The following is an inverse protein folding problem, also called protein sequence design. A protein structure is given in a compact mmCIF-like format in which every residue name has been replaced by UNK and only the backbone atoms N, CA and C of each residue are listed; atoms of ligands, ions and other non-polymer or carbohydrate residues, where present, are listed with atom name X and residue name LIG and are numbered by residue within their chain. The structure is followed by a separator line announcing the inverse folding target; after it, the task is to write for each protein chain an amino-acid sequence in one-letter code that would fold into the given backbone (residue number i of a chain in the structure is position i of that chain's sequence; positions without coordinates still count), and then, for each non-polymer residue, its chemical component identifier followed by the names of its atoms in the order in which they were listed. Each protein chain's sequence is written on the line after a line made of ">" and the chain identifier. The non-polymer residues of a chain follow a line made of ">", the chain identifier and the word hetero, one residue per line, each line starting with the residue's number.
data_IF_437929264893
#
_entry.id   IF_437929264893
#
_cell.length_a   1.000
_cell.length_b   1.000
_cell.length_c   1.000
_cell.angle_alpha   90.00
_cell.angle_beta   90.00
_cell.angle_gamma   90.00
#
_symmetry.space_group_name_H-M   'P 1'
#
loop_
_entity.id
_entity.type
_entity.pdbx_description
1 polymer ?
#
# COMPACT_ATOMS: atom_id res chain seq x y z
N UNK A 1 -75.40 -2.60 8.78
CA UNK A 1 -75.70 -2.33 8.00
C UNK A 1 -74.63 -2.75 6.64
N UNK A 2 -74.61 -3.87 5.73
CA UNK A 2 -74.07 -4.14 4.51
C UNK A 2 -73.80 -5.44 4.22
N UNK A 3 -75.28 -5.92 3.27
CA UNK A 3 -74.59 -7.19 2.64
C UNK A 3 -74.25 -6.89 1.17
N UNK A 4 -74.36 -7.53 0.18
CA UNK A 4 -73.78 -9.02 0.03
C UNK A 4 -72.53 -9.62 -0.40
N UNK A 5 -71.36 -10.18 -0.62
CA UNK A 5 -71.55 -11.54 -1.50
C UNK A 5 -71.88 -11.57 -2.96
N UNK A 6 -70.96 -12.60 -4.06
CA UNK A 6 -70.15 -12.79 -4.07
C UNK A 6 -69.52 -12.84 -5.42
N UNK A 7 -68.56 -13.43 -6.19
CA UNK A 7 -68.20 -15.15 -6.23
C UNK A 7 -67.41 -15.63 -6.99
N UNK A 8 -67.01 -17.14 -7.16
CA UNK A 8 -66.56 -17.87 -8.67
C UNK A 8 -64.90 -17.82 -9.16
N UNK A 9 -64.82 -19.11 -9.00
CA UNK A 9 -63.62 -19.58 -9.70
C UNK A 9 -62.97 -19.00 -11.47
N UNK A 10 -62.50 -19.89 -12.47
CA UNK A 10 -61.25 -20.78 -11.82
C UNK A 10 -59.83 -20.53 -13.31
N UNK A 11 -58.83 -21.28 -13.27
CA UNK A 11 -58.24 -21.93 -14.39
C UNK A 11 -57.16 -20.72 -15.16
N UNK A 12 -55.80 -21.96 -14.72
CA UNK A 12 -54.55 -21.65 -15.03
C UNK A 12 -53.79 -21.55 -16.60
N UNK A 13 -52.70 -21.11 -16.88
CA UNK A 13 -51.30 -21.25 -17.19
C UNK A 13 -51.52 -20.53 -18.81
N UNK A 14 -50.07 -19.56 -18.93
CA UNK A 14 -49.30 -20.16 -20.05
C UNK A 14 -48.18 -19.51 -19.61
N UNK A 15 -46.92 -20.30 -19.79
CA UNK A 15 -45.25 -20.41 -19.61
C UNK A 15 -45.05 -19.00 -20.73
N UNK A 16 -43.94 -18.32 -20.71
CA UNK A 16 -42.90 -17.60 -21.63
C UNK A 16 -41.74 -17.80 -20.54
N UNK A 17 -40.60 -18.18 -20.99
CA UNK A 17 -38.86 -18.42 -20.30
C UNK A 17 -37.82 -17.47 -20.22
N UNK A 18 -37.56 -16.19 -19.09
CA UNK A 18 -36.61 -15.41 -19.87
C UNK A 18 -35.99 -15.08 -18.96
N UNK A 19 -35.58 -16.39 -18.33
CA UNK A 19 -34.13 -16.29 -17.70
C UNK A 19 -33.26 -15.51 -17.90
N UNK A 20 -33.12 -14.74 -17.67
CA UNK A 20 -31.72 -13.64 -18.15
C UNK A 20 -30.47 -14.22 -17.00
N UNK A 21 -29.66 -15.27 -16.60
CA UNK A 21 -29.18 -15.48 -16.02
C UNK A 21 -28.10 -14.48 -15.62
N UNK A 22 -27.90 -14.13 -14.54
CA UNK A 22 -26.64 -12.87 -14.13
C UNK A 22 -25.75 -13.82 -13.55
N UNK A 23 -24.59 -14.58 -13.88
CA UNK A 23 -23.72 -15.66 -13.78
C UNK A 23 -22.94 -14.69 -12.81
N UNK A 24 -23.26 -14.51 -11.47
CA UNK A 24 -22.62 -13.56 -10.30
C UNK A 24 -21.44 -14.59 -9.94
N UNK A 25 -20.48 -14.64 -10.88
CA UNK A 25 -19.25 -15.60 -10.59
C UNK A 25 -18.82 -15.22 -8.73
N UNK A 26 -18.83 -15.83 -8.06
CA UNK A 26 -19.34 -15.34 -6.66
C UNK A 26 -17.28 -15.82 -6.75
N UNK A 27 -16.96 -14.62 -6.66
CA UNK A 27 -15.38 -14.17 -6.69
C UNK A 27 -15.12 -14.83 -5.05
N UNK A 28 -13.73 -16.06 -5.23
CA UNK A 28 -13.89 -16.73 -3.86
C UNK A 28 -12.91 -15.54 -3.24
N UNK A 29 -13.41 -15.01 -2.05
CA UNK A 29 -12.70 -14.16 -1.03
C UNK A 29 -12.03 -14.90 0.43
N UNK A 30 -11.75 -15.94 -0.10
CA UNK A 30 -10.42 -17.07 1.10
C UNK A 30 -9.13 -16.83 -0.26
N UNK A 31 -8.04 -16.06 0.33
CA UNK A 31 -6.90 -15.51 -0.12
C UNK A 31 -5.71 -16.80 0.39
N UNK A 32 -6.17 -17.89 1.29
CA UNK A 32 -5.23 -18.25 1.66
C UNK A 32 -5.89 -19.68 0.66
N UNK A 33 -6.88 -20.08 0.40
CA UNK A 33 -6.88 -21.03 -1.07
C UNK A 33 -6.43 -20.81 -2.32
N UNK A 34 -6.07 -19.38 -2.60
CA UNK A 34 -5.46 -19.21 -3.41
C UNK A 34 -5.64 -19.87 -5.39
N UNK A 35 -6.70 -19.98 -5.34
CA UNK A 35 -7.11 -20.67 -6.07
C UNK A 35 -7.47 -19.64 -7.77
N UNK A 36 -7.59 -18.34 -7.72
CA UNK A 36 -7.56 -18.13 -9.24
C UNK A 36 -5.82 -17.74 -9.84
N UNK A 37 -5.96 -17.61 -10.89
CA UNK A 37 -4.42 -17.68 -11.44
C UNK A 37 -4.09 -16.04 -11.75
N UNK A 38 -2.82 -15.42 -12.14
CA UNK A 38 -2.16 -14.59 -12.23
C UNK A 38 -3.39 -14.02 -13.44
N UNK A 39 -3.51 -14.57 -14.30
CA UNK A 39 -3.95 -14.48 -15.32
C UNK A 39 -5.71 -13.62 -15.48
N UNK A 40 -6.50 -14.43 -14.67
CA UNK A 40 -7.99 -13.60 -14.21
C UNK A 40 -7.17 -12.29 -13.02
N UNK A 41 -6.52 -12.59 -11.69
CA UNK A 41 -6.64 -11.41 -11.45
C UNK A 41 -5.97 -10.30 -12.01
N UNK A 42 -4.72 -10.20 -12.89
CA UNK A 42 -4.68 -9.16 -14.32
C UNK A 42 -5.88 -8.62 -15.00
N UNK A 43 -6.66 -9.60 -15.36
CA UNK A 43 -7.61 -9.30 -16.17
C UNK A 43 -8.64 -8.33 -15.32
N UNK A 44 -9.13 -8.48 -13.91
CA UNK A 44 -9.95 -7.70 -13.29
C UNK A 44 -9.29 -6.75 -12.55
N UNK A 45 -7.93 -6.42 -12.56
CA UNK A 45 -6.45 -5.66 -12.79
C UNK A 45 -7.22 -4.18 -14.02
N UNK A 46 -7.37 -5.23 -15.01
CA UNK A 46 -7.33 -4.16 -16.29
C UNK A 46 -8.84 -3.78 -16.77
N UNK A 47 -9.34 -4.60 -16.07
CA UNK A 47 -11.21 -4.05 -15.88
C UNK A 47 -11.44 -3.14 -15.69
N UNK A 48 -10.93 -2.94 -14.53
CA UNK A 48 -10.81 -1.73 -13.08
C UNK A 48 -10.11 -0.47 -13.88
N UNK A 49 -9.01 -0.67 -14.44
CA UNK A 49 -8.59 0.85 -15.12
C UNK A 49 -8.72 0.55 -15.76
N UNK A 50 -9.59 -0.33 -17.09
CA UNK A 50 -10.13 0.33 -17.60
C UNK A 50 -11.78 1.04 -17.83
N UNK A 51 -12.30 0.85 -16.24
CA UNK A 51 -13.26 1.26 -15.79
C UNK A 51 -13.06 2.80 -15.14
N UNK A 52 -11.83 3.09 -14.73
CA UNK A 52 -11.50 3.97 -14.43
C UNK A 52 -10.92 5.32 -15.43
N UNK A 53 -10.41 4.53 -16.64
CA UNK A 53 -10.26 5.52 -17.55
C UNK A 53 -11.59 6.20 -18.25
N UNK A 54 -12.78 5.27 -18.50
CA UNK A 54 -13.93 5.89 -18.84
C UNK A 54 -14.66 7.04 -17.83
N UNK A 55 -14.37 6.49 -16.45
CA UNK A 55 -15.04 7.42 -15.68
C UNK A 55 -14.58 9.17 -15.40
N UNK A 56 -13.25 9.09 -15.98
CA UNK A 56 -12.70 10.85 -16.07
C UNK A 56 -12.73 11.17 -14.30
N UNK A 57 -12.69 10.78 -13.41
CA UNK A 57 -12.72 11.27 -11.92
C UNK A 57 -11.52 10.60 -11.91
N UNK A 58 -10.70 11.54 -11.05
CA UNK A 58 -9.17 11.23 -10.29
C UNK A 58 -8.93 10.44 -8.99
N UNK A 59 -8.65 8.93 -9.08
CA UNK A 59 -8.72 8.18 -8.22
C UNK A 59 -6.97 8.23 -7.33
N UNK A 60 -6.97 9.01 -6.78
CA UNK A 60 -5.57 9.15 -6.67
C UNK A 60 -4.61 8.05 -5.37
N UNK A 61 -5.68 7.61 -4.45
CA UNK A 61 -5.41 6.68 -3.51
C UNK A 61 -5.88 5.39 -3.37
N UNK A 62 -5.96 4.34 -3.06
CA UNK A 62 -6.10 2.60 -2.91
C UNK A 62 -7.35 2.75 -2.40
N UNK A 63 -8.69 2.07 -3.79
CA UNK A 63 -9.69 1.95 -3.63
C UNK A 63 -9.69 0.90 -2.33
N UNK A 64 -10.32 1.19 -1.27
CA UNK A 64 -10.81 0.45 -0.27
C UNK A 64 -11.48 -1.10 -0.62
N UNK A 65 -12.18 -1.17 -1.03
CA UNK A 65 -12.43 -2.51 -1.79
C UNK A 65 -12.10 -2.80 -2.93
N UNK A 66 -11.09 -3.12 -3.45
CA UNK A 66 -10.38 -3.58 -4.18
C UNK A 66 -10.29 -5.32 -4.91
N UNK A 67 -11.07 -5.87 -5.36
CA UNK A 67 -11.23 -7.42 -5.67
C UNK A 67 -10.06 -8.34 -5.95
N UNK A 68 -8.70 -7.79 -6.96
CA UNK A 68 -7.60 -8.30 -7.16
C UNK A 68 -7.14 -8.55 -5.70
N UNK A 69 -7.08 -7.65 -4.72
CA UNK A 69 -6.29 -7.99 -3.48
C UNK A 69 -7.35 -8.48 -2.66
N UNK A 70 -7.50 -10.01 -2.91
CA UNK A 70 -8.58 -10.60 -1.70
C UNK A 70 -8.69 -10.71 -0.44
N UNK A 71 -7.65 -10.01 0.47
CA UNK A 71 -7.84 -9.61 1.83
C UNK A 71 -8.71 -8.31 1.72
N UNK A 72 -9.28 -7.19 0.83
CA UNK A 72 -9.78 -6.41 1.03
C UNK A 72 -10.94 -6.40 0.92
N UNK A 73 -11.36 -7.35 0.45
CA UNK A 73 -13.05 -7.82 0.27
C UNK A 73 -13.96 -8.02 2.07
N UNK A 74 -13.18 -8.53 2.06
CA UNK A 74 -13.70 -9.07 3.93
C UNK A 74 -13.15 -7.67 4.89
N UNK A 75 -12.08 -7.06 4.24
CA UNK A 75 -11.65 -5.81 5.69
C UNK A 75 -11.77 -4.24 5.23
N UNK A 76 -12.45 -4.37 4.38
CA UNK A 76 -13.01 -2.73 4.32
C UNK A 76 -14.13 -2.11 4.96
N UNK A 77 -14.68 -0.83 5.13
CA UNK A 77 -15.74 -0.46 5.76
C UNK A 77 -16.90 -0.77 4.79
N UNK A 78 -18.31 -1.13 5.05
CA UNK A 78 -19.55 -1.28 3.84
C UNK A 78 -20.24 -0.01 4.09
N UNK A 79 -19.84 1.00 5.11
CA UNK A 79 -20.47 2.38 5.24
C UNK A 79 -19.63 3.40 4.49
N UNK A 80 -19.72 4.48 4.13
CA UNK A 80 -19.24 5.63 3.94
C UNK A 80 -18.41 6.15 5.34
N UNK A 81 -17.67 6.92 5.09
CA UNK A 81 -16.57 7.29 6.60
C UNK A 81 -17.33 8.91 6.83
N UNK A 82 -17.72 8.65 8.26
CA UNK A 82 -18.39 9.67 8.42
C UNK A 82 -16.98 11.21 8.67
N UNK A 83 -17.07 12.09 8.36
CA UNK A 83 -16.13 13.10 8.05
C UNK A 83 -16.10 14.32 9.32
N UNK A 84 -15.51 14.16 10.19
CA UNK A 84 -15.49 15.28 11.14
C UNK A 84 -14.47 15.94 11.30
N UNK A 85 -14.45 17.35 11.55
CA UNK A 85 -13.29 18.58 11.82
C UNK A 85 -12.57 17.84 12.52
N UNK A 86 -11.53 17.96 12.89
CA UNK A 86 -9.94 17.38 13.87
C UNK A 86 -10.28 18.40 15.32
N UNK A 87 -10.26 17.66 16.30
CA UNK A 87 -10.76 17.86 17.64
C UNK A 87 -9.32 18.61 17.72
N UNK A 88 -9.50 19.64 19.04
CA UNK A 88 -7.75 19.79 19.77
C UNK A 88 -6.94 18.68 20.08
N UNK A 89 -7.03 17.29 19.94
CA UNK A 89 -6.02 16.25 19.66
C UNK A 89 -5.71 15.97 18.48
N UNK A 90 -6.60 15.64 17.71
CA UNK A 90 -6.13 15.60 16.13
C UNK A 90 -4.87 16.39 15.45
N UNK A 91 -5.07 17.86 16.11
CA UNK A 91 -4.56 18.66 15.45
C UNK A 91 -2.53 18.88 16.29
N UNK A 92 -2.16 17.45 17.11
CA UNK A 92 -0.76 17.21 17.78
C UNK A 92 -0.39 15.97 16.62
N UNK A 93 0.82 15.61 17.10
CA UNK A 93 1.36 14.49 16.78
C UNK A 93 2.43 14.12 18.25
N UNK A 94 3.15 12.97 18.24
CA UNK A 94 4.31 12.56 19.29
C UNK A 94 5.33 13.08 19.12
N UNK A 95 6.00 13.96 19.32
CA UNK A 95 7.57 14.79 19.38
C UNK A 95 8.47 13.38 19.91
N UNK A 96 9.41 13.30 18.76
CA UNK A 96 10.28 12.77 18.99
C UNK A 96 11.51 13.57 18.93
N UNK A 97 12.80 13.04 19.88
CA UNK A 97 14.01 13.55 20.16
C UNK A 97 14.92 13.08 19.71
N UNK A 98 16.28 13.15 19.21
CA UNK A 98 17.98 12.36 19.10
C UNK A 98 18.06 11.48 20.89
N UNK A 99 17.36 11.99 21.29
CA UNK A 99 17.40 11.24 22.79
C UNK A 99 16.51 9.47 22.95
N UNK A 100 15.53 9.46 21.97
CA UNK A 100 14.33 8.80 21.58
C UNK A 100 15.03 7.87 20.55
N UNK A 101 15.75 8.38 19.43
CA UNK A 101 16.02 7.77 18.28
C UNK A 101 17.13 8.38 17.73
N UNK A 102 18.31 7.11 18.04
CA UNK A 102 20.10 7.41 17.80
C UNK A 102 20.06 7.30 16.21
N UNK A 103 21.00 8.20 15.73
CA UNK A 103 21.49 7.98 14.11
C UNK A 103 21.89 6.74 13.84
N UNK A 104 22.72 5.94 14.22
CA UNK A 104 22.50 4.39 13.75
C UNK A 104 21.63 3.62 13.49
N UNK A 105 20.41 4.11 14.24
CA UNK A 105 18.75 3.08 13.89
C UNK A 105 18.59 3.47 12.35
N UNK A 106 19.54 4.54 11.73
CA UNK A 106 19.06 4.56 10.54
C UNK A 106 20.04 3.90 9.02
N UNK A 107 20.81 2.73 10.28
CA UNK A 107 21.78 2.17 9.29
C UNK A 107 21.40 0.66 9.48
N UNK A 108 20.48 -0.07 8.81
CA UNK A 108 20.45 -1.43 8.92
C UNK A 108 21.38 -2.33 8.77
N UNK A 109 22.31 -2.30 8.31
CA UNK A 109 23.77 -3.07 7.86
C UNK A 109 24.62 -2.84 8.71
N UNK A 110 24.66 -2.09 9.78
CA UNK A 110 25.79 -1.94 11.21
C UNK A 110 24.89 -2.48 12.58
N UNK A 111 23.46 -3.23 12.46
CA UNK A 111 23.02 -3.73 13.65
C UNK A 111 23.18 -4.78 14.64
N UNK A 112 23.93 -5.88 13.93
CA UNK A 112 24.27 -6.70 13.90
C UNK A 112 26.26 -6.87 13.88
N UNK A 113 26.46 -7.76 14.70
CA UNK A 113 28.21 -8.83 14.83
C UNK A 113 28.80 -8.53 13.35
N UNK A 114 28.08 -9.03 12.58
CA UNK A 114 28.34 -9.16 10.91
C UNK A 114 27.89 -8.38 10.03
N UNK A 115 27.83 -8.41 8.90
CA UNK A 115 27.68 -7.45 7.66
C UNK A 115 26.32 -8.51 7.09
N UNK A 116 25.11 -8.02 6.40
CA UNK A 116 24.19 -8.39 5.98
C UNK A 116 24.24 -8.65 4.54
N UNK A 117 24.14 -9.82 3.89
CA UNK A 117 23.90 -9.97 2.55
C UNK A 117 23.08 -9.57 1.21
N UNK A 118 23.29 -8.67 0.70
CA UNK A 118 22.46 -8.23 -0.60
C UNK A 118 23.08 -7.04 -1.36
N UNK A 119 22.12 -6.22 -2.15
CA UNK A 119 22.94 -5.18 -2.90
C UNK A 119 22.84 -3.76 -1.56
N UNK A 120 23.73 -3.54 -1.23
CA UNK A 120 23.56 -2.43 -0.24
C UNK A 120 23.44 -0.88 -1.05
N UNK A 121 22.72 -0.48 -0.48
CA UNK A 121 21.91 0.80 -1.09
C UNK A 121 21.69 1.60 0.27
N UNK A 122 21.04 2.86 -0.22
CA UNK A 122 20.83 3.97 0.31
C UNK A 122 19.80 4.42 -0.12
N UNK A 123 18.30 4.83 0.58
CA UNK A 123 17.24 5.44 0.62
C UNK A 123 17.32 6.74 1.32
N UNK A 124 16.90 7.95 0.48
CA UNK A 124 16.55 9.03 0.92
C UNK A 124 15.58 10.44 0.15
N UNK A 125 15.32 11.19 0.71
CA UNK A 125 14.17 11.76 -0.02
C UNK A 125 13.84 12.91 1.41
N UNK A 126 12.69 13.67 0.50
CA UNK A 126 12.21 14.90 1.36
C UNK A 126 10.90 14.52 2.26
N UNK A 127 10.25 14.22 3.12
CA UNK A 127 9.14 14.42 3.91
C UNK A 127 8.58 16.04 3.78
N UNK A 128 7.44 15.99 3.09
CA UNK A 128 6.94 17.86 2.55
C UNK A 128 5.30 17.60 3.03
N UNK A 129 5.07 18.86 3.31
CA UNK A 129 3.46 18.72 3.19
C UNK A 129 2.66 19.11 1.59
N UNK A 130 1.54 18.98 1.48
CA UNK A 130 0.82 19.39 0.13
C UNK A 130 1.44 20.87 -0.30
N UNK A 131 1.93 22.09 0.82
CA UNK A 131 2.43 23.14 0.23
C UNK A 131 4.19 23.19 -0.36
N UNK A 132 4.63 22.00 -0.53
CA UNK A 132 6.37 22.40 -0.62
C UNK A 132 6.67 22.29 1.14
N UNK A 133 5.80 22.75 2.24
CA UNK A 133 6.57 22.92 3.39
C UNK A 133 7.50 21.84 4.23
N UNK A 134 8.90 21.54 4.26
CA UNK A 134 9.26 20.31 4.91
C UNK A 134 8.83 20.42 6.27
N UNK A 135 8.79 19.01 6.19
CA UNK A 135 7.91 18.14 7.85
C UNK A 135 9.58 18.38 8.55
N UNK A 136 9.56 18.87 9.71
CA UNK A 136 10.68 18.81 10.23
C UNK A 136 10.92 17.91 11.72
N UNK A 137 12.00 17.13 12.19
CA UNK A 137 11.83 16.58 13.02
C UNK A 137 11.09 15.69 13.49
N UNK A 138 10.84 14.87 12.36
CA UNK A 138 9.66 13.75 12.55
C UNK A 138 10.22 12.35 12.49
N UNK A 139 9.36 11.75 13.26
CA UNK A 139 9.67 10.18 13.23
C UNK A 139 9.44 9.38 11.95
N UNK A 140 10.49 9.30 11.15
CA UNK A 140 10.18 7.96 9.82
C UNK A 140 10.57 7.07 10.18
N UNK A 141 9.75 5.67 10.09
CA UNK A 141 10.65 4.41 10.47
C UNK A 141 10.37 3.68 9.55
N UNK A 142 10.59 2.52 9.22
CA UNK A 142 10.99 1.70 7.81
C UNK A 142 10.68 0.13 8.29
N UNK A 143 10.70 -0.70 7.49
CA UNK A 143 10.56 -1.96 7.48
C UNK A 143 10.37 -3.08 5.97
N UNK A 144 11.32 -4.24 6.15
CA UNK A 144 11.03 -4.82 4.68
C UNK A 144 11.92 -6.22 5.35
N UNK A 145 11.83 -6.89 4.03
CA UNK A 145 12.60 -8.03 4.01
C UNK A 145 13.89 -7.87 3.63
N UNK A 146 14.90 -9.09 3.87
CA UNK A 146 16.00 -9.22 3.60
C UNK A 146 15.85 -9.76 1.62
N UNK A 147 17.30 -9.47 1.30
CA UNK A 147 17.94 -9.44 0.08
C UNK A 147 17.42 -10.79 -0.88
N UNK A 148 16.68 -12.25 0.46
CA UNK A 148 16.14 -13.08 -0.09
C UNK A 148 14.76 -12.92 -0.09
N UNK A 149 14.10 -11.81 0.08
CA UNK A 149 12.29 -11.71 0.47
C UNK A 149 12.05 -12.42 1.59
N UNK A 150 12.73 -12.54 2.75
CA UNK A 150 12.08 -13.33 3.63
C UNK A 150 12.26 -12.39 4.86
N UNK A 151 11.32 -12.08 5.44
CA UNK A 151 11.17 -11.21 7.03
C UNK A 151 11.53 -12.05 8.54
N UNK A 152 12.16 -11.14 8.91
CA UNK A 152 12.25 -12.01 10.41
C UNK A 152 10.82 -11.62 11.20
N UNK A 153 9.78 -12.09 11.10
CA UNK A 153 8.44 -12.58 11.47
C UNK A 153 7.87 -13.83 11.39
N UNK A 154 7.17 -14.05 12.71
CA UNK A 154 7.18 -15.45 13.29
C UNK A 154 5.81 -16.16 11.76
N UNK A 155 4.98 -15.16 11.26
CA UNK A 155 3.94 -15.53 10.59
C UNK A 155 4.78 -15.28 9.01
N UNK A 156 6.24 -15.16 8.89
CA UNK A 156 7.01 -15.37 7.40
C UNK A 156 7.27 -16.87 7.77
N UNK A 157 6.26 -17.76 6.68
CA UNK A 157 6.79 -18.99 6.26
C UNK A 157 7.82 -19.47 5.07
N UNK A 158 7.86 -17.93 3.79
CA UNK A 158 8.50 -18.08 2.69
C UNK A 158 9.72 -19.11 2.58
N UNK A 159 9.71 -20.31 2.45
CA UNK A 159 11.52 -21.03 2.52
C UNK A 159 12.64 -20.08 1.72
N UNK A 160 12.78 -18.76 2.08
CA UNK A 160 13.86 -18.37 1.81
C UNK A 160 15.07 -18.17 3.26
N UNK A 161 15.91 -18.33 2.94
CA UNK A 161 17.10 -18.26 4.68
C UNK A 161 16.36 -16.64 5.54
N UNK A 162 16.72 -16.80 6.84
CA UNK A 162 16.82 -15.56 7.30
C UNK A 162 18.37 -15.04 7.11
N UNK A 163 18.78 -13.64 6.90
CA UNK A 163 19.78 -13.24 7.37
C UNK A 163 20.13 -13.28 8.80
N UNK A 164 20.85 -13.80 9.62
CA UNK A 164 21.18 -13.54 10.83
C UNK A 164 21.61 -12.15 11.36
N UNK A 165 22.46 -11.55 9.84
CA UNK A 165 23.03 -10.21 10.24
C UNK A 165 22.20 -9.18 10.06
N UNK A 166 20.58 -9.21 9.68
CA UNK A 166 19.80 -8.25 9.07
C UNK A 166 18.09 -8.63 9.93
N UNK A 167 17.75 -7.46 10.52
CA UNK A 167 16.81 -7.21 11.59
C UNK A 167 15.97 -6.55 10.05
N UNK A 168 16.13 -6.10 9.10
CA UNK A 168 15.17 -5.68 8.02
C UNK A 168 13.91 -3.80 8.64
N UNK A 169 14.55 -3.84 10.03
CA UNK A 169 14.00 -2.45 10.40
C UNK A 169 14.74 -0.94 11.05
N UNK A 170 14.19 -0.16 10.95
CA UNK A 170 15.26 1.20 11.31
C UNK A 170 14.43 2.22 11.26
N UNK A 171 14.81 3.43 12.22
CA UNK A 171 14.19 4.46 11.64
C UNK A 171 15.20 5.50 11.72
N UNK A 172 14.18 6.92 11.61
CA UNK A 172 15.54 8.20 11.84
C UNK A 172 14.36 9.19 12.07
N UNK A 173 15.02 10.82 12.17
CA UNK A 173 13.97 11.76 12.35
C UNK A 173 14.64 12.58 10.85
N UNK A 174 13.54 13.31 10.77
CA UNK A 174 13.88 14.44 9.64
C UNK A 174 14.79 15.52 10.13
N UNK A 175 15.10 16.04 9.02
CA UNK A 175 15.94 17.34 9.18
C UNK A 175 15.58 18.43 9.10
N UNK A 176 15.81 19.64 9.30
CA UNK A 176 15.02 21.09 8.96
C UNK A 176 14.71 21.36 7.63
N UNK A 177 15.52 20.43 6.70
CA UNK A 177 14.82 20.89 5.16
C UNK A 177 13.74 19.63 5.02
N UNK A 178 13.15 18.75 5.72
CA UNK A 178 12.53 17.73 6.03
C UNK A 178 13.29 16.45 5.15
N UNK A 179 14.76 15.98 5.18
CA UNK A 179 15.26 15.32 4.71
C UNK A 179 15.52 14.00 5.59
N UNK A 180 15.10 12.42 5.07
CA UNK A 180 15.01 11.45 5.80
C UNK A 180 16.63 10.74 4.92
N UNK A 181 17.13 10.04 5.82
CA UNK A 181 17.76 8.92 5.05
C UNK A 181 18.25 7.59 5.88
N UNK A 182 18.28 6.62 4.95
CA UNK A 182 18.90 5.25 5.62
C UNK A 182 19.76 4.69 4.39
N UNK A 183 20.54 3.96 5.19
CA UNK A 183 21.55 2.82 4.50
C UNK A 183 20.87 1.46 4.74
N UNK A 184 20.90 0.66 3.91
CA UNK A 184 19.88 -0.96 4.10
C UNK A 184 20.51 -1.71 2.99
N UNK A 185 20.09 -2.94 2.69
CA UNK A 185 19.88 -4.29 1.80
C UNK A 185 18.36 -3.51 1.15
N UNK A 186 18.63 -3.86 -0.37
CA UNK A 186 17.80 -3.94 -1.26
C UNK A 186 17.08 -5.47 -1.07
N UNK A 187 15.48 -5.40 -0.62
CA UNK A 187 15.03 -6.28 -0.37
C UNK A 187 14.42 -6.87 -1.58
N UNK A 188 14.92 -8.17 -1.26
CA UNK A 188 14.28 -9.34 -2.49
C UNK A 188 12.53 -9.43 -2.56
N UNK A 189 11.65 -9.92 -4.21
CA UNK A 189 10.59 -9.80 -4.10
C UNK A 189 10.24 -10.99 -3.02
N UNK A 190 8.90 -11.37 -3.18
CA UNK A 190 8.91 -12.45 -2.01
C UNK A 190 6.92 -13.11 -2.41
N UNK A 191 6.76 -14.53 -2.37
CA UNK A 191 5.48 -14.85 -2.52
C UNK A 191 4.69 -15.17 -1.09
N UNK A 192 2.98 -14.75 -1.87
CA UNK A 192 2.25 -14.80 -0.59
C UNK A 192 1.04 -14.87 -1.08
N UNK A 193 0.07 -15.33 0.12
CA UNK A 193 -1.30 -15.80 -0.35
C UNK A 193 -2.03 -14.70 -1.02
N UNK A 194 -2.84 -14.42 -2.29
CA UNK A 194 -3.44 -13.85 -2.81
C UNK A 194 -4.57 -14.52 -3.80
N UNK A 195 -3.84 -15.43 -4.27
CA UNK A 195 -3.82 -15.95 -5.87
C UNK A 195 -2.44 -17.20 -5.75
N UNK A 196 -2.61 -18.06 -6.89
CA UNK A 196 -1.69 -18.40 -7.54
C UNK A 196 -0.52 -17.99 -8.14
N UNK A 197 0.51 -18.70 -7.32
CA UNK A 197 1.70 -17.66 -8.21
C UNK A 197 1.83 -16.28 -7.48
N UNK A 198 1.09 -15.91 -6.83
CA UNK A 198 1.26 -14.19 -6.28
C UNK A 198 2.83 -14.17 -6.06
N UNK A 199 3.49 -12.79 -6.53
CA UNK A 199 4.62 -12.33 -5.65
C UNK A 199 4.11 -10.61 -5.50
N UNK A 200 4.79 -10.44 -4.51
CA UNK A 200 5.11 -8.82 -4.43
C UNK A 200 5.90 -8.28 -4.74
N UNK A 201 6.51 -7.37 -5.76
CA UNK A 201 7.83 -6.63 -5.97
C UNK A 201 8.54 -6.27 -4.73
N UNK A 202 9.86 -6.02 -5.08
CA UNK A 202 10.99 -5.41 -3.86
C UNK A 202 10.40 -3.90 -3.45
N UNK A 203 9.88 -3.73 -2.20
CA UNK A 203 9.52 -3.07 -1.78
C UNK A 203 10.30 -2.85 -0.10
N UNK A 204 9.89 -1.19 0.19
CA UNK A 204 10.03 -0.97 1.85
C UNK A 204 8.44 -0.19 2.28
N UNK A 205 8.33 -0.86 3.17
CA UNK A 205 7.59 -0.44 3.90
C UNK A 205 7.74 0.94 4.81
N UNK A 206 6.90 2.23 4.62
CA UNK A 206 7.09 3.35 5.52
C UNK A 206 6.43 3.93 6.46
N UNK A 207 6.58 3.79 7.84
CA UNK A 207 5.60 5.13 8.50
C UNK A 207 5.67 6.16 8.29
N UNK A 208 5.47 6.75 8.38
CA UNK A 208 5.84 8.45 8.56
C UNK A 208 4.75 8.94 9.75
N UNK A 209 5.16 10.16 10.64
CA UNK A 209 4.36 10.86 11.22
C UNK A 209 4.50 12.53 10.46
N UNK A 210 3.12 12.89 10.99
CA UNK A 210 3.35 14.69 9.87
C UNK A 210 3.07 15.77 11.60
N UNK A 211 3.03 16.51 11.28
CA UNK A 211 2.94 18.05 12.20
C UNK A 211 1.95 17.60 13.11
N UNK A 212 1.01 16.83 12.95
CA UNK A 212 -0.62 16.34 12.91
C UNK A 212 -1.10 14.99 13.14
N UNK A 213 -1.98 14.79 13.79
CA UNK A 213 -2.32 13.20 13.81
C UNK A 213 -3.23 12.71 12.64
N UNK A 214 -3.62 13.85 11.91
CA UNK A 214 -4.35 13.46 10.49
C UNK A 214 -3.33 13.40 9.12
N UNK A 215 -1.99 13.68 9.75
CA UNK A 215 -1.18 13.78 8.29
C UNK A 215 -0.64 12.24 8.46
N UNK A 216 -0.50 11.31 9.65
CA UNK A 216 -0.06 10.04 9.43
C UNK A 216 -0.27 9.07 8.57
N UNK A 217 0.90 8.39 7.86
CA UNK A 217 1.09 7.75 6.85
C UNK A 217 1.86 6.04 7.10
N UNK A 218 0.73 5.46 6.80
CA UNK A 218 1.64 4.00 6.30
C UNK A 218 1.48 4.20 4.94
N UNK A 219 2.81 3.31 4.44
CA UNK A 219 2.98 3.48 2.63
C UNK A 219 3.97 2.18 2.40
N UNK A 220 3.83 2.22 1.00
CA UNK A 220 5.14 1.19 0.19
C UNK A 220 5.90 2.29 -0.51
N UNK A 221 7.18 2.19 -0.51
CA UNK A 221 8.12 2.13 -1.91
C UNK A 221 8.49 1.02 -2.83
N UNK A 222 8.58 1.18 -3.63
CA UNK A 222 8.82 0.45 -4.54
C UNK A 222 10.52 0.84 -5.55
N UNK A 223 11.14 -0.31 -5.96
CA UNK A 223 12.29 0.04 -6.88
C UNK A 223 12.05 0.06 -8.34
N UNK A 224 12.82 1.25 -8.98
CA UNK A 224 12.42 1.28 -10.18
C UNK A 224 12.37 0.09 -11.87
N UNK A 225 11.50 0.11 -12.44
CA UNK A 225 11.77 -1.12 -13.23
C UNK A 225 11.83 -2.34 -12.98
N UNK A 226 11.30 -2.81 -11.12
CA UNK A 226 10.39 -4.05 -10.82
C UNK A 226 9.64 -4.67 -12.30
N UNK A 227 9.51 -6.08 -12.70
CA UNK A 227 8.61 -6.14 -13.46
C UNK A 227 7.09 -6.50 -13.05
N UNK A 228 7.49 -7.17 -11.45
CA UNK A 228 6.26 -7.21 -10.63
C UNK A 228 5.22 -6.28 -10.46
N UNK A 229 5.68 -5.66 -10.48
CA UNK A 229 4.96 -3.96 -10.21
C UNK A 229 3.62 -3.87 -11.45
N UNK A 230 3.41 -4.37 -12.79
CA UNK A 230 2.10 -4.65 -13.27
C UNK A 230 0.91 -5.92 -12.82
N UNK A 231 1.59 -6.76 -11.78
CA UNK A 231 1.40 -7.99 -11.61
C UNK A 231 0.53 -7.89 -10.14
N UNK A 232 1.10 -6.61 -9.48
CA UNK A 232 0.66 -6.77 -7.88
C UNK A 232 -0.59 -5.82 -7.29
N UNK A 233 -1.72 -6.71 -6.71
CA UNK A 233 -2.68 -6.43 -6.49
C UNK A 233 -2.58 -5.27 -5.73
N UNK A 234 -1.65 -5.05 -5.04
CA UNK A 234 -1.66 -3.85 -3.99
C UNK A 234 -0.98 -2.48 -4.56
N UNK A 235 -0.09 -2.88 -5.04
CA UNK A 235 0.83 -1.73 -6.50
C UNK A 235 -0.95 -1.03 -7.46
N UNK A 236 -1.59 -2.11 -7.63
CA UNK A 236 -2.61 -1.73 -8.97
C UNK A 236 -4.10 -1.08 -7.91
N UNK A 237 -3.71 -1.09 -6.54
CA UNK A 237 -5.40 -0.56 -6.03
C UNK A 237 -5.45 0.80 -6.53
N UNK A 238 -4.77 1.74 -6.75
CA UNK A 238 -4.57 2.48 -6.47
C UNK A 238 -4.77 2.92 -8.32
N UNK A 239 -6.17 3.30 -8.81
CA UNK A 239 -6.19 3.05 -10.54
C UNK A 239 -5.09 4.56 -10.63
N UNK A 240 -4.71 5.23 -10.48
CA UNK A 240 -4.66 6.52 -11.23
C UNK A 240 -2.70 6.20 -11.06
N UNK A 241 -2.55 6.31 -12.95
CA UNK A 241 -1.20 5.86 -13.32
C UNK A 241 0.07 6.74 -12.50
N UNK A 242 -0.28 7.80 -12.14
CA UNK A 242 0.59 9.38 -12.06
C UNK A 242 0.34 8.72 -10.68
N UNK A 243 -0.55 8.74 -9.81
CA UNK A 243 -0.46 8.52 -8.29
C UNK A 243 0.06 7.01 -7.97
N UNK A 244 0.29 6.01 -8.37
CA UNK A 244 0.98 4.59 -8.45
C UNK A 244 2.70 5.10 -8.39
N UNK A 245 3.08 6.15 -9.79
CA UNK A 245 4.42 6.18 -10.31
C UNK A 245 5.55 7.22 -8.99
N UNK A 246 4.01 7.89 -7.75
CA UNK A 246 5.14 8.36 -6.88
C UNK A 246 5.49 7.69 -5.60
N UNK A 247 5.04 6.40 -5.78
CA UNK A 247 5.11 4.60 -5.16
C UNK A 247 6.96 4.74 -5.23
N UNK A 248 7.21 4.82 -6.70
CA UNK A 248 8.60 4.10 -7.00
C UNK A 248 9.71 5.36 -6.91
N UNK A 249 10.62 5.00 -6.37
CA UNK A 249 11.75 5.49 -6.35
C UNK A 249 12.62 5.34 -7.22
N UNK A 250 13.34 7.08 -7.37
CA UNK A 250 13.88 7.37 -8.29
C UNK A 250 15.58 6.58 -7.84
N UNK A 251 16.47 6.11 -8.94
CA UNK A 251 17.83 6.19 -9.11
C UNK A 251 18.24 7.10 -9.29
N UNK A 252 19.53 7.35 -8.30
CA UNK A 252 19.93 8.96 -8.20
C UNK A 252 22.10 8.46 -7.95
N UNK A 253 22.62 8.82 -9.10
CA UNK A 253 23.97 8.45 -9.25
C UNK A 253 24.42 9.27 -7.93
N UNK A 254 24.31 10.30 -7.77
CA UNK A 254 25.00 11.01 -6.39
C UNK A 254 24.83 10.59 -5.18
N UNK A 255 24.20 9.69 -5.42
CA UNK A 255 23.90 9.12 -3.66
C UNK A 255 24.08 7.90 -3.91
N UNK A 256 25.04 7.27 -4.59
CA UNK A 256 26.13 6.45 -4.50
C UNK A 256 27.06 6.29 -3.77
N UNK A 257 27.75 5.24 -2.96
CA UNK A 257 29.23 5.22 -2.41
C UNK A 257 29.90 4.25 -3.15
N UNK A 258 31.43 4.92 -3.67
CA UNK A 258 32.51 4.51 -4.54
C UNK A 258 33.03 3.23 -3.82
N UNK A 259 32.40 2.04 -4.34
CA UNK A 259 32.55 0.53 -4.04
C UNK A 259 31.95 0.02 -2.61
N UNK A 260 31.04 1.31 -2.62
CA UNK A 260 30.19 0.62 -1.14
C UNK A 260 28.63 0.48 -1.20
N UNK A 261 27.72 1.10 -1.91
CA UNK A 261 26.34 1.34 -2.20
C UNK A 261 25.34 2.00 -3.20
N UNK A 262 24.79 1.71 -3.87
CA UNK A 262 23.50 2.22 -4.64
C UNK A 262 22.84 3.60 -4.17
N UNK A 263 22.36 4.52 -4.91
CA UNK A 263 21.65 5.44 -4.11
C UNK A 263 20.14 5.65 -4.81
N UNK A 264 18.95 6.07 -3.99
CA UNK A 264 17.55 6.12 -4.59
C UNK A 264 17.60 7.48 -3.75
N UNK A 265 16.47 7.96 -4.25
CA UNK A 265 15.29 9.08 -3.72
C UNK A 265 14.53 8.91 -4.24
N UNK A 266 13.69 9.20 -2.88
CA UNK A 266 11.94 9.36 -2.89
C UNK A 266 11.49 10.24 -1.72
N UNK A 267 10.82 11.29 -2.38
CA UNK A 267 9.97 12.42 -2.05
C UNK A 267 8.94 11.96 -1.33
N UNK A 268 8.04 12.49 -0.40
CA UNK A 268 7.31 12.42 0.16
C UNK A 268 6.39 13.15 1.13
N UNK A 269 4.87 13.07 0.55
CA UNK A 269 4.01 14.48 0.72
C UNK A 269 2.81 13.93 1.34
N UNK A 270 2.84 14.34 2.67
CA UNK A 270 1.56 14.04 3.27
C UNK A 270 0.62 14.40 3.50
N UNK A 271 0.25 15.59 2.29
CA UNK A 271 -1.17 16.33 2.18
C UNK A 271 -1.78 16.81 0.99
N UNK A 272 -2.64 16.90 1.01
CA UNK A 272 -2.70 18.34 -0.54
C UNK A 272 -3.40 17.18 -1.82
N UNK A 273 -3.61 17.78 -2.90
CA UNK A 273 -3.62 16.96 -4.13
C UNK A 273 -2.58 15.78 -4.52
N UNK A 274 -1.16 16.64 -4.04
CA UNK A 274 -0.24 15.91 -4.41
C UNK A 274 0.36 14.17 -3.32
N UNK A 275 -0.66 14.06 -2.18
CA UNK A 275 -0.59 13.33 -1.49
C UNK A 275 -0.16 12.00 -1.94
N UNK A 276 1.10 11.45 -1.29
CA UNK A 276 1.59 10.14 -1.61
C UNK A 276 0.79 9.07 -1.23
N UNK A 277 0.03 7.63 -1.66
CA UNK A 277 -0.63 7.50 -1.94
C UNK A 277 -0.48 6.42 -0.44
N UNK A 278 -1.55 6.20 0.13
CA UNK A 278 -1.14 5.77 1.50
C UNK A 278 -2.05 4.05 1.49
N UNK A 279 -1.86 3.29 2.53
CA UNK A 279 -2.48 2.27 2.82
C UNK A 279 -3.90 2.54 3.73
N UNK A 280 -5.10 3.04 2.76
CA UNK A 280 -5.73 3.86 2.95
C UNK A 280 -6.99 3.62 4.41
N UNK A 281 -7.42 4.52 5.29
CA UNK A 281 -8.21 5.29 5.67
C UNK A 281 -9.05 5.74 4.83
N UNK A 282 -9.32 5.73 3.67
CA UNK A 282 -10.62 6.08 2.82
C UNK A 282 -10.80 7.60 2.19
N UNK A 283 -10.84 7.57 1.00
CA UNK A 283 -11.97 9.19 0.74
C UNK A 283 -12.80 8.48 0.14
N UNK A 284 -14.16 8.89 0.82
CA UNK A 284 -15.29 9.61 -0.17
C UNK A 284 -15.21 10.78 -1.26
N UNK A 285 -14.94 10.37 -2.51
CA UNK A 285 -14.78 11.74 -3.52
C UNK A 285 -16.34 12.17 -3.56
N UNK A 286 -17.11 12.90 -3.38
CA UNK A 286 -17.93 13.60 -3.63
C UNK A 286 -18.39 15.07 -3.44
N UNK A 287 -18.12 15.62 -4.70
CA UNK A 287 -18.63 17.14 -4.80
C UNK A 287 -17.82 18.62 -4.75
#
# INVERSE_FOLDING_TARGET
>A
MAFPLSGILPFANLNVVGTVGAVTTSIDSNPDGAVASQSEISAEIGAIESAYQRAGVEETQPRLSYPPYRSSLLRHPTKDLHHADPEGVELWTPCFSERDVHPLEADLTVQHSGEPIGERLVVTGRVVDGAGRPVRRQLVEIWQANAGGRYIHKGDQHPSPIDPNFTGAGRCLTDEDGIYRFTTIKPGPYPWKNHRNAWRPAHIHFSLFGTEFTQRMVTQMYFPGDPLLCLDPIFQAIPDQKARSRLVASYDHELSTHEWATGYRWDVVLTGSARTPIENLGRGAHR
#
